data_IF_585802638818
#
_entry.id   IF_585802638818
#
_cell.length_a   1.000
_cell.length_b   1.000
_cell.length_c   1.000
_cell.angle_alpha   90.00
_cell.angle_beta   90.00
_cell.angle_gamma   90.00
#
_symmetry.space_group_name_H-M   'P 1'
#
loop_
_entity.id
_entity.type
_entity.pdbx_description
1 polymer ?
#
# COMPACT_ATOMS: atom_id res chain seq x y z
N UNK A 1 -13.26 -12.62 6.10
CA UNK A 1 -14.60 -13.51 6.14
C UNK A 1 -14.59 -14.50 7.49
N UNK A 2 -13.62 -15.05 7.92
CA UNK A 2 -13.98 -16.11 9.23
C UNK A 2 -14.12 -15.29 10.46
N UNK A 3 -13.65 -14.24 10.41
CA UNK A 3 -14.06 -13.69 11.70
C UNK A 3 -16.09 -12.99 11.49
N UNK A 4 -16.36 -12.21 10.48
CA UNK A 4 -17.33 -12.11 9.67
C UNK A 4 -18.65 -13.47 10.43
N UNK A 5 -18.27 -14.85 10.05
CA UNK A 5 -18.98 -15.91 9.98
C UNK A 5 -18.54 -16.42 11.21
N UNK A 6 -17.34 -16.20 12.49
CA UNK A 6 -17.61 -16.14 13.92
C UNK A 6 -18.60 -15.18 14.33
N UNK A 7 -18.96 -14.42 14.25
CA UNK A 7 -19.51 -13.08 15.08
C UNK A 7 -21.30 -13.72 14.80
N UNK A 8 -21.26 -13.95 13.47
CA UNK A 8 -22.64 -14.50 13.09
C UNK A 8 -23.04 -15.56 13.66
N UNK A 9 -21.98 -16.24 14.00
CA UNK A 9 -22.21 -18.00 14.50
C UNK A 9 -22.61 -17.60 15.67
N UNK A 10 -21.82 -17.04 16.75
CA UNK A 10 -21.64 -16.35 18.03
C UNK A 10 -23.46 -16.01 18.71
N UNK A 11 -23.58 -14.83 17.57
CA UNK A 11 -24.43 -14.13 17.72
C UNK A 11 -25.98 -15.08 17.61
N UNK A 12 -26.25 -15.86 16.92
CA UNK A 12 -26.99 -16.83 16.98
C UNK A 12 -27.20 -17.75 18.25
N UNK A 13 -25.80 -18.48 18.77
CA UNK A 13 -26.07 -19.49 19.48
C UNK A 13 -26.30 -18.31 20.83
N UNK A 14 -25.91 -17.40 21.15
CA UNK A 14 -26.45 -15.86 22.28
C UNK A 14 -27.24 -15.93 22.33
N UNK A 15 -28.41 -15.73 21.12
CA UNK A 15 -29.75 -15.48 20.98
C UNK A 15 -30.51 -16.50 21.31
N UNK A 16 -30.11 -17.95 21.01
CA UNK A 16 -31.12 -18.99 21.06
C UNK A 16 -31.04 -19.33 22.26
N UNK A 17 -30.07 -19.25 22.84
CA UNK A 17 -29.48 -20.00 24.26
C UNK A 17 -30.14 -18.53 25.81
N UNK A 18 -29.89 -16.87 25.36
CA UNK A 18 -30.63 -16.17 26.08
C UNK A 18 -31.47 -16.48 27.03
N UNK A 19 -32.65 -17.19 26.37
CA UNK A 19 -33.35 -17.95 27.67
C UNK A 19 -33.22 -18.54 28.41
N UNK A 20 -32.51 -19.85 28.15
CA UNK A 20 -32.17 -20.22 29.50
C UNK A 20 -30.89 -19.63 30.40
N UNK A 21 -30.18 -19.26 29.94
CA UNK A 21 -29.05 -18.20 30.79
C UNK A 21 -29.90 -17.04 32.10
N UNK A 22 -30.77 -16.66 31.46
CA UNK A 22 -32.00 -15.47 31.67
C UNK A 22 -32.39 -16.47 33.14
N UNK A 23 -33.17 -17.70 32.42
CA UNK A 23 -33.42 -18.44 33.86
C UNK A 23 -32.82 -18.92 34.83
N UNK A 24 -31.66 -19.07 34.63
CA UNK A 24 -30.74 -19.84 35.38
C UNK A 24 -30.38 -18.48 36.49
N UNK A 25 -30.05 -17.07 35.36
CA UNK A 25 -30.15 -15.84 36.61
C UNK A 25 -31.17 -16.17 37.58
N UNK A 26 -32.21 -15.85 36.88
CA UNK A 26 -33.26 -15.66 38.09
C UNK A 26 -33.55 -16.68 38.94
N UNK A 27 -33.06 -17.91 38.97
CA UNK A 27 -32.86 -19.02 39.81
C UNK A 27 -31.85 -18.61 41.30
N UNK A 28 -32.32 -18.15 42.67
CA UNK A 28 -32.14 -17.58 43.40
C UNK A 28 -31.84 -18.38 44.55
N UNK A 29 -32.46 -19.93 44.49
CA UNK A 29 -32.31 -20.82 45.57
C UNK A 29 -31.43 -21.85 45.25
N UNK A 30 -30.21 -21.82 45.87
CA UNK A 30 -28.96 -22.37 45.51
C UNK A 30 -29.29 -23.99 44.86
N UNK A 31 -30.07 -24.78 45.59
CA UNK A 31 -30.42 -26.28 45.71
C UNK A 31 -30.97 -26.56 44.12
N UNK A 32 -31.95 -25.07 43.76
CA UNK A 32 -32.94 -25.27 42.32
C UNK A 32 -31.70 -24.63 40.82
N UNK A 33 -31.18 -23.66 41.91
CA UNK A 33 -30.01 -23.38 40.96
C UNK A 33 -28.87 -24.21 40.27
N UNK A 34 -28.65 -24.99 41.09
CA UNK A 34 -27.73 -25.89 41.04
C UNK A 34 -27.76 -27.20 40.40
N UNK A 35 -29.01 -27.73 40.26
CA UNK A 35 -29.88 -28.89 39.22
C UNK A 35 -30.02 -28.10 38.12
N UNK A 36 -30.40 -27.13 37.88
CA UNK A 36 -30.26 -26.42 36.09
C UNK A 36 -29.17 -26.04 35.85
N UNK A 37 -28.20 -25.57 36.41
CA UNK A 37 -26.93 -25.81 36.02
C UNK A 37 -26.26 -27.31 35.33
N UNK A 38 -27.05 -28.34 36.28
CA UNK A 38 -26.89 -29.73 35.77
C UNK A 38 -27.03 -30.14 34.56
N UNK A 39 -28.72 -29.38 34.66
CA UNK A 39 -29.48 -30.09 33.44
C UNK A 39 -29.22 -29.40 32.16
N UNK A 40 -28.35 -27.50 32.21
CA UNK A 40 -28.28 -26.99 31.12
C UNK A 40 -26.54 -26.80 30.75
N UNK A 41 -26.10 -27.71 31.49
CA UNK A 41 -24.69 -27.50 31.74
C UNK A 41 -24.25 -27.18 29.97
N UNK A 42 -24.36 -27.67 29.25
CA UNK A 42 -23.63 -27.45 27.84
C UNK A 42 -24.18 -26.31 27.28
N UNK A 43 -25.72 -26.08 27.34
CA UNK A 43 -26.09 -24.80 26.57
C UNK A 43 -25.64 -23.74 27.67
N UNK A 44 -25.55 -23.99 28.97
CA UNK A 44 -24.95 -22.72 29.97
C UNK A 44 -23.28 -22.03 28.94
N UNK A 45 -22.69 -23.19 28.96
CA UNK A 45 -21.48 -23.24 28.60
C UNK A 45 -21.14 -22.79 27.08
N UNK A 46 -22.04 -22.90 26.29
CA UNK A 46 -22.42 -22.85 24.89
C UNK A 46 -22.86 -20.96 25.01
N UNK A 47 -23.34 -20.72 25.83
CA UNK A 47 -23.96 -19.61 25.98
C UNK A 47 -22.55 -18.39 26.27
N UNK A 48 -22.14 -18.78 27.34
CA UNK A 48 -20.60 -18.33 27.86
C UNK A 48 -19.70 -18.15 26.77
N UNK A 49 -19.15 -19.10 25.94
CA UNK A 49 -18.60 -19.37 24.81
C UNK A 49 -18.93 -18.06 23.72
N UNK A 50 -20.26 -18.09 23.61
CA UNK A 50 -20.38 -17.03 22.45
C UNK A 50 -20.50 -15.89 22.92
N UNK A 51 -20.65 -15.53 24.72
CA UNK A 51 -20.69 -14.05 24.95
C UNK A 51 -18.82 -13.80 24.73
N UNK A 52 -18.29 -14.74 25.13
CA UNK A 52 -16.78 -14.26 25.16
C UNK A 52 -16.09 -14.03 23.70
N UNK A 53 -16.43 -14.57 22.46
CA UNK A 53 -16.35 -14.69 21.04
C UNK A 53 -16.82 -13.21 20.80
N UNK A 54 -17.80 -13.09 21.28
CA UNK A 54 -18.82 -11.59 20.64
C UNK A 54 -17.74 -10.69 21.61
N UNK A 55 -17.62 -10.33 22.66
CA UNK A 55 -16.24 -9.64 23.34
C UNK A 55 -15.18 -9.20 22.81
N UNK A 56 -14.41 -10.44 22.18
CA UNK A 56 -13.28 -10.37 21.91
C UNK A 56 -13.16 -10.15 20.80
N UNK A 57 -14.34 -10.32 19.59
CA UNK A 57 -14.31 -10.31 17.71
C UNK A 57 -14.72 -8.68 17.77
N UNK A 58 -16.05 -8.29 18.44
CA UNK A 58 -17.08 -6.94 18.24
C UNK A 58 -16.59 -6.19 19.74
N UNK A 59 -16.33 -6.24 20.97
CA UNK A 59 -16.48 -5.53 21.80
C UNK A 59 -17.16 -5.47 22.81
N UNK A 60 -18.79 -6.16 21.64
CA UNK A 60 -20.02 -6.03 22.85
C UNK A 60 -21.00 -7.37 22.06
N UNK A 61 -21.64 -7.87 23.21
CA UNK A 61 -23.18 -8.77 22.66
C UNK A 61 -24.04 -8.38 21.69
N UNK A 62 -24.21 -7.26 21.85
CA UNK A 62 -25.23 -6.46 20.65
C UNK A 62 -24.20 -6.69 19.37
N UNK A 63 -25.00 -7.06 18.52
CA UNK A 63 -24.53 -7.12 16.81
C UNK A 63 -25.47 -6.38 15.89
N UNK A 64 -25.34 -5.41 15.31
CA UNK A 64 -26.00 -5.06 14.38
C UNK A 64 -25.91 -5.58 13.04
N UNK A 65 -26.74 -6.82 12.97
CA UNK A 65 -26.27 -7.37 11.60
C UNK A 65 -27.01 -6.99 10.48
N UNK A 66 -27.68 -6.15 10.09
CA UNK A 66 -27.46 -5.00 9.10
C UNK A 66 -26.59 -4.00 8.66
N UNK A 67 -26.05 -3.65 9.98
CA UNK A 67 -25.09 -2.46 9.57
C UNK A 67 -23.87 -3.12 9.28
N UNK A 68 -23.59 -4.32 9.74
CA UNK A 68 -22.34 -5.22 9.16
C UNK A 68 -22.17 -5.60 8.15
N UNK A 69 -23.52 -5.77 7.31
CA UNK A 69 -24.22 -6.70 5.74
C UNK A 69 -23.89 -5.41 4.86
N UNK A 70 -24.55 -4.06 5.86
CA UNK A 70 -24.40 -3.17 4.44
C UNK A 70 -23.08 -2.55 4.41
N UNK A 71 -22.39 -2.27 5.77
CA UNK A 71 -20.69 -2.11 5.35
C UNK A 71 -19.54 -3.57 4.81
N UNK A 72 -20.02 -4.22 5.43
CA UNK A 72 -19.41 -5.62 3.89
C UNK A 72 -19.98 -5.51 2.27
N UNK A 73 -21.37 -5.17 2.45
CA UNK A 73 -21.24 -5.07 1.13
C UNK A 73 -21.07 -4.17 0.21
N UNK A 74 -20.86 -2.51 0.93
CA UNK A 74 -19.90 -1.52 0.52
C UNK A 74 -18.86 -1.57 0.06
N UNK A 75 -17.70 -2.52 1.02
CA UNK A 75 -16.31 -2.76 0.82
C UNK A 75 -16.16 -3.81 -0.27
N UNK A 76 -17.12 -4.75 -0.70
CA UNK A 76 -17.04 -5.80 -1.46
C UNK A 76 -17.35 -4.73 -2.82
N UNK A 77 -18.54 -3.81 -2.74
CA UNK A 77 -18.62 -3.39 -4.14
C UNK A 77 -17.33 -2.86 -4.48
N UNK A 78 -16.30 -1.33 -3.33
CA UNK A 78 -15.47 -0.69 -3.09
C UNK A 78 -14.18 -1.78 -3.94
N UNK A 79 -13.70 -2.70 -3.65
CA UNK A 79 -12.65 -3.81 -3.93
C UNK A 79 -13.09 -4.53 -5.19
N UNK A 80 -14.81 -4.90 -6.05
CA UNK A 80 -14.59 -4.75 -7.21
C UNK A 80 -14.39 -3.73 -8.09
N UNK A 81 -14.74 -2.52 -7.34
CA UNK A 81 -14.26 -1.04 -8.71
C UNK A 81 -12.85 -1.28 -8.67
N UNK A 82 -12.35 -1.25 -7.42
CA UNK A 82 -10.91 -1.15 -7.74
C UNK A 82 -9.76 -2.35 -8.57
N UNK A 83 -10.99 -3.33 -8.22
CA UNK A 83 -10.23 -4.58 -9.62
C UNK A 83 -10.29 -4.44 -11.09
N UNK A 84 -11.48 -3.89 -10.98
CA UNK A 84 -11.74 -3.35 -12.32
C UNK A 84 -10.74 -2.45 -13.28
N UNK A 85 -10.47 -1.20 -12.26
CA UNK A 85 -9.60 -0.17 -12.17
C UNK A 85 -8.38 -0.81 -12.55
N UNK A 86 -7.57 -1.66 -11.44
CA UNK A 86 -6.43 -2.40 -11.59
C UNK A 86 -5.85 -3.19 -12.78
N UNK A 87 -7.16 -3.55 -13.61
CA UNK A 87 -6.90 -4.81 -14.62
C UNK A 87 -7.05 -3.65 -15.48
N UNK A 88 -7.60 -2.51 -15.90
CA UNK A 88 -7.33 -1.54 -16.70
C UNK A 88 -6.55 -0.60 -17.04
N UNK A 89 -5.74 -0.76 -15.99
CA UNK A 89 -4.38 -0.28 -16.19
C UNK A 89 -2.97 -1.11 -16.19
N UNK A 90 -3.46 -2.64 -16.23
CA UNK A 90 -2.65 -3.76 -16.73
C UNK A 90 -2.17 -3.03 -18.66
N UNK A 91 -2.49 -3.10 -19.12
CA UNK A 91 -1.94 -2.82 -20.26
C UNK A 91 -1.09 -1.74 -20.47
N UNK A 92 -1.54 -0.33 -20.06
CA UNK A 92 -0.58 0.52 -19.91
C UNK A 92 0.61 0.28 -19.16
N UNK A 93 0.44 -0.55 -17.79
CA UNK A 93 1.61 -0.92 -17.40
C UNK A 93 2.80 -1.96 -18.36
N UNK A 94 1.84 -2.70 -19.21
CA UNK A 94 2.59 -3.50 -20.32
C UNK A 94 3.66 -2.95 -21.18
N UNK A 95 2.90 -1.78 -22.13
CA UNK A 95 3.11 -0.87 -22.91
C UNK A 95 4.44 0.07 -22.35
N UNK A 96 4.56 0.38 -20.95
CA UNK A 96 5.64 1.28 -20.07
C UNK A 96 6.70 0.46 -20.03
N UNK A 97 6.73 -0.75 -19.45
CA UNK A 97 7.41 -1.55 -19.51
C UNK A 97 8.11 -1.90 -20.69
N UNK A 98 7.49 -2.29 -21.83
CA UNK A 98 8.01 -2.52 -23.08
C UNK A 98 8.55 -0.96 -23.88
N UNK A 99 8.62 0.01 -23.65
CA UNK A 99 9.29 1.13 -23.78
C UNK A 99 10.41 0.99 -23.02
N UNK A 100 10.21 0.95 -21.71
CA UNK A 100 11.88 0.74 -21.11
C UNK A 100 12.64 -0.22 -21.63
N UNK A 101 12.15 -1.00 -21.86
CA UNK A 101 13.37 -2.68 -22.56
C UNK A 101 13.99 -1.84 -23.89
N UNK A 102 12.71 -1.02 -24.94
CA UNK A 102 13.84 -0.49 -25.82
C UNK A 102 14.88 0.97 -25.73
N UNK A 103 14.27 1.26 -25.04
CA UNK A 103 14.81 2.55 -24.22
C UNK A 103 16.67 2.28 -23.74
N UNK A 104 16.20 0.93 -23.10
CA UNK A 104 17.31 0.69 -22.48
C UNK A 104 18.24 -0.24 -23.36
N UNK A 105 17.75 -0.85 -24.23
CA UNK A 105 18.38 -1.98 -25.55
C UNK A 105 19.39 -0.50 -26.40
N UNK A 106 18.47 0.53 -27.28
CA UNK A 106 19.20 1.59 -27.56
C UNK A 106 20.58 2.29 -26.71
N UNK A 107 19.94 2.65 -25.46
CA UNK A 107 20.77 3.28 -24.52
C UNK A 107 22.39 2.73 -24.41
N UNK A 108 22.22 1.36 -24.31
CA UNK A 108 22.83 0.39 -24.02
C UNK A 108 24.04 -0.22 -25.22
N UNK A 109 23.00 -0.33 -26.40
CA UNK A 109 23.96 -0.34 -27.72
C UNK A 109 24.78 0.65 -27.70
N UNK A 110 24.20 2.18 -27.72
CA UNK A 110 25.02 3.60 -28.03
C UNK A 110 26.28 3.63 -27.07
N UNK A 111 26.34 3.07 -25.83
CA UNK A 111 27.64 3.03 -24.89
C UNK A 111 28.03 2.32 -25.65
N UNK A 112 27.87 1.10 -26.39
CA UNK A 112 28.53 -0.06 -26.22
C UNK A 112 29.13 0.14 -28.50
N UNK A 113 28.95 1.33 -28.52
CA UNK A 113 29.18 2.06 -30.32
C UNK A 113 30.33 2.95 -30.34
N UNK A 114 30.46 3.15 -28.91
CA UNK A 114 31.63 4.40 -28.71
C UNK A 114 33.03 3.52 -29.01
N UNK A 115 33.68 3.78 -30.00
CA UNK A 115 34.94 3.68 -30.20
C UNK A 115 35.82 2.97 -28.69
N UNK A 116 35.86 3.65 -27.67
CA UNK A 116 36.64 3.18 -26.43
C UNK A 116 35.34 3.37 -25.14
N UNK A 117 35.20 2.40 -24.62
CA UNK A 117 34.59 3.10 -23.03
C UNK A 117 34.77 3.33 -22.03
N UNK A 118 34.85 4.69 -22.01
CA UNK A 118 34.73 5.88 -21.82
C UNK A 118 33.80 6.44 -21.65
N UNK A 119 32.93 6.34 -20.45
CA UNK A 119 31.82 7.02 -19.91
C UNK A 119 31.82 8.84 -20.40
N UNK A 120 30.91 9.01 -21.72
CA UNK A 120 31.31 10.64 -22.26
C UNK A 120 30.97 11.31 -20.66
N UNK A 121 32.18 11.84 -20.52
CA UNK A 121 32.38 12.61 -19.25
C UNK A 121 31.35 13.58 -20.20
N UNK A 122 30.36 14.56 -19.39
CA UNK A 122 29.75 15.68 -20.37
C UNK A 122 30.84 16.91 -20.05
N UNK A 123 31.70 17.05 -21.14
CA UNK A 123 32.46 18.18 -21.38
C UNK A 123 31.68 19.59 -20.86
N UNK A 124 31.25 19.74 -19.30
CA UNK A 124 30.69 21.03 -19.17
C UNK A 124 30.88 21.90 -19.61
N UNK A 125 29.79 22.70 -20.47
CA UNK A 125 30.11 24.30 -21.20
C UNK A 125 31.07 24.96 -20.02
N UNK A 126 31.00 25.17 -18.80
CA UNK A 126 32.06 25.59 -18.25
C UNK A 126 33.60 25.40 -18.61
N UNK A 127 34.33 24.46 -18.61
CA UNK A 127 35.28 24.10 -19.57
C UNK A 127 35.46 24.96 -20.53
N UNK A 128 34.78 24.86 -22.14
CA UNK A 128 34.58 25.64 -23.01
C UNK A 128 34.75 27.23 -22.88
N UNK A 129 34.23 27.83 -21.78
CA UNK A 129 33.70 29.02 -21.19
C UNK A 129 35.42 29.72 -20.73
N UNK A 130 36.29 29.03 -19.62
CA UNK A 130 37.40 28.55 -19.30
C UNK A 130 38.83 29.06 -20.67
N UNK A 131 38.10 28.09 -21.32
CA UNK A 131 39.54 27.91 -22.56
C UNK A 131 39.42 29.36 -23.05
N UNK A 132 37.97 29.48 -23.41
CA UNK A 132 38.14 30.96 -24.16
C UNK A 132 38.23 32.28 -23.21
N UNK A 133 38.58 32.25 -22.17
CA UNK A 133 39.00 33.37 -21.16
C UNK A 133 40.27 33.27 -21.14
N UNK A 134 41.17 32.24 -21.07
CA UNK A 134 42.51 31.78 -21.48
C UNK A 134 43.06 32.63 -22.28
N UNK A 135 42.45 31.79 -23.59
CA UNK A 135 42.89 32.33 -24.71
C UNK A 135 42.76 33.98 -25.21
N UNK A 136 41.94 34.39 -24.59
CA UNK A 136 41.32 35.85 -24.70
C UNK A 136 42.30 36.93 -23.67
N UNK A 137 42.64 36.30 -22.43
CA UNK A 137 44.33 36.84 -21.85
C UNK A 137 45.29 36.43 -22.39
N UNK A 138 45.77 35.76 -22.97
CA UNK A 138 46.90 35.96 -23.37
C UNK A 138 47.42 36.83 -25.25
N UNK A 139 45.99 36.98 -25.55
CA UNK A 139 45.77 37.76 -26.53
C UNK A 139 46.03 39.75 -25.77
N UNK A 140 46.53 39.95 -24.75
CA UNK A 140 46.22 40.99 -24.28
C UNK A 140 47.48 41.16 -23.91
N UNK A 141 48.99 40.66 -24.18
CA UNK A 141 49.90 40.52 -23.48
C UNK A 141 51.18 40.60 -24.86
N UNK A 142 51.23 40.73 -26.09
CA UNK A 142 51.51 41.03 -27.21
C UNK A 142 51.86 42.50 -27.41
N UNK A 143 53.19 43.62 -27.42
CA UNK A 143 53.52 44.75 -27.46
C UNK A 143 53.34 44.92 -29.15
N UNK A 144 52.26 46.03 -29.84
CA UNK A 144 52.82 46.04 -31.11
C UNK A 144 53.91 46.69 -31.51
N UNK A 145 54.18 46.06 -32.92
CA UNK A 145 55.54 46.29 -33.15
C UNK A 145 55.30 47.59 -34.40
N UNK A 146 55.63 48.94 -33.95
CA UNK A 146 55.32 49.87 -34.69
C UNK A 146 56.14 50.14 -35.31
N UNK A 147 55.88 49.78 -37.37
CA UNK A 147 56.58 50.36 -38.41
C UNK A 147 55.79 51.55 -38.85
N UNK A 148 56.85 52.45 -38.80
CA UNK A 148 56.60 53.99 -39.54
C UNK A 148 57.95 54.42 -40.65
N UNK A 149 57.77 53.96 -41.80
CA UNK A 149 58.02 54.45 -42.75
C UNK A 149 57.58 55.93 -42.94
N UNK A 150 59.01 57.06 -43.64
CA UNK A 150 58.85 58.75 -43.74
C UNK A 150 59.71 58.25 -45.06
N UNK A 151 59.25 59.01 -45.43
CA UNK A 151 59.93 59.66 -46.99
C UNK A 151 60.71 60.81 -46.56
N UNK A 152 61.47 61.32 -47.02
CA UNK A 152 62.51 62.29 -47.72
C UNK A 152 64.00 61.92 -47.82
#
# INVERSE_FOLDING_TARGET
MRAIAQIKDAAAAHAKLKPIHDTFIKKNFKLTKDAYAAQHKEELDTFNKAVRTLMKLNGSTAVDFSALDAEFSALQSGSAELRTKLEALQPDVSALKNIRKYIDMVLNKQQLSAPDGKIPEKESVLKKLNDSKAALGQKKLQPQQKATEHTL
#
